data_IF_841113781899
#
_entry.id   IF_841113781899
#
_cell.length_a   1.000
_cell.length_b   1.000
_cell.length_c   1.000
_cell.angle_alpha   90.00
_cell.angle_beta   90.00
_cell.angle_gamma   90.00
#
_symmetry.space_group_name_H-M   'P 1'
#
loop_
_entity.id
_entity.type
_entity.pdbx_description
1 polymer ?
#
# COMPACT_ATOMS: atom_id res chain seq x y z
N UNK A 1 -4.30 0.12 24.93
CA UNK A 1 -3.63 0.37 23.35
C UNK A 1 -2.16 1.04 23.75
N UNK A 2 -1.02 0.35 22.78
CA UNK A 2 0.03 0.73 22.73
C UNK A 2 0.03 2.11 22.27
N UNK A 3 1.19 2.96 22.26
CA UNK A 3 1.22 4.58 21.44
C UNK A 3 1.07 4.09 19.45
N UNK A 4 1.90 2.88 19.70
CA UNK A 4 2.38 2.57 18.02
C UNK A 4 0.82 1.88 17.60
N UNK A 5 -0.06 1.35 17.88
CA UNK A 5 -1.19 1.19 17.87
C UNK A 5 -2.02 2.16 17.34
N UNK A 6 -2.09 3.06 18.15
CA UNK A 6 -3.07 4.73 18.53
C UNK A 6 -2.35 4.96 16.86
N UNK A 7 -1.05 5.08 17.03
CA UNK A 7 -0.36 6.09 15.92
C UNK A 7 -0.60 5.78 14.54
N UNK A 8 -0.90 4.36 14.05
CA UNK A 8 -1.02 3.46 13.32
C UNK A 8 -2.63 3.41 13.09
N UNK A 9 -3.57 3.32 14.18
CA UNK A 9 -5.05 3.80 13.35
C UNK A 9 -5.05 5.57 12.85
N UNK A 10 -4.29 6.01 13.70
CA UNK A 10 -4.62 7.66 12.79
C UNK A 10 -3.84 7.42 11.28
N UNK A 11 -3.24 6.79 11.04
CA UNK A 11 -2.35 6.72 9.94
C UNK A 11 -3.30 6.18 9.06
N UNK A 12 -3.78 5.00 9.03
CA UNK A 12 -4.61 3.99 8.06
C UNK A 12 -5.79 5.08 8.17
N UNK A 13 -6.63 5.59 9.06
CA UNK A 13 -7.64 6.22 8.93
C UNK A 13 -7.47 7.43 8.38
N UNK A 14 -6.68 8.70 8.10
CA UNK A 14 -5.96 9.35 7.00
C UNK A 14 -6.13 8.37 5.24
N UNK A 15 -5.30 7.54 5.48
CA UNK A 15 -5.16 6.80 4.26
C UNK A 15 -6.64 6.37 3.43
N UNK A 16 -7.03 6.12 4.42
CA UNK A 16 -8.91 5.53 4.35
C UNK A 16 -10.17 6.74 3.84
N UNK A 17 -9.59 8.38 4.94
CA UNK A 17 -10.35 8.62 4.14
C UNK A 17 -10.04 9.52 2.89
N UNK A 18 -8.71 9.86 2.54
CA UNK A 18 -8.17 9.91 1.16
C UNK A 18 -8.87 8.97 -0.22
N UNK A 19 -8.91 7.86 0.24
CA UNK A 19 -9.16 6.26 -0.92
C UNK A 19 -10.65 6.69 -0.81
N UNK A 20 -12.22 7.27 0.46
CA UNK A 20 -13.47 7.27 0.33
C UNK A 20 -13.07 8.32 -0.56
N UNK A 21 -12.77 9.80 -0.36
CA UNK A 21 -12.90 10.71 -1.26
C UNK A 21 -12.88 10.10 -2.78
N UNK A 22 -11.69 9.60 -3.18
CA UNK A 22 -11.38 9.08 -4.31
C UNK A 22 -12.43 8.36 -5.09
N UNK A 23 -12.81 7.47 -4.06
CA UNK A 23 -13.81 6.44 -4.59
C UNK A 23 -15.51 7.01 -4.60
N UNK A 24 -15.57 8.15 -4.09
CA UNK A 24 -16.58 9.37 -4.59
C UNK A 24 -16.58 9.92 -6.08
N UNK A 25 -14.93 10.47 -6.02
CA UNK A 25 -15.02 10.94 -7.39
C UNK A 25 -15.00 9.92 -8.54
N UNK A 26 -14.78 9.29 -8.54
CA UNK A 26 -13.97 8.30 -9.97
C UNK A 26 -14.36 6.61 -9.95
N UNK A 27 -15.53 6.34 -8.86
CA UNK A 27 -15.49 5.00 -8.59
C UNK A 27 -14.83 3.86 -8.40
N UNK A 28 -14.88 2.84 -8.69
CA UNK A 28 -13.71 2.16 -8.50
C UNK A 28 -12.86 1.91 -9.84
N UNK A 29 -12.65 2.64 -10.82
CA UNK A 29 -11.92 2.80 -11.83
C UNK A 29 -10.76 2.44 -12.33
N UNK A 30 -9.87 1.90 -10.71
CA UNK A 30 -8.66 1.54 -10.78
C UNK A 30 -8.87 -0.26 -11.57
N UNK A 31 -10.44 -0.73 -11.25
CA UNK A 31 -10.62 -1.90 -11.12
C UNK A 31 -10.46 -2.79 -12.74
N UNK A 32 -10.06 -1.92 -13.23
CA UNK A 32 -9.68 -1.99 -14.88
C UNK A 32 -8.33 -2.49 -15.36
N UNK A 33 -7.17 -1.95 -13.68
CA UNK A 33 -5.81 -1.90 -13.99
C UNK A 33 -5.55 -3.47 -13.93
N UNK A 34 -4.33 -3.86 -14.88
CA UNK A 34 -3.54 -5.06 -15.18
C UNK A 34 -2.80 -4.82 -12.92
N UNK A 35 -2.40 -6.20 -12.63
CA UNK A 35 -2.03 -6.01 -11.34
C UNK A 35 -0.51 -5.30 -11.51
N UNK A 36 -0.09 -5.86 -12.85
CA UNK A 36 1.53 -5.27 -12.57
C UNK A 36 1.53 -3.39 -12.95
N UNK A 37 0.40 -2.93 -13.57
CA UNK A 37 -0.08 -1.58 -13.46
C UNK A 37 -0.02 -0.59 -11.61
N UNK A 38 -1.14 -1.39 -11.19
CA UNK A 38 -0.84 -0.80 -9.53
C UNK A 38 0.87 -1.33 -9.08
N UNK A 39 1.08 -2.40 -9.15
CA UNK A 39 2.56 -2.45 -8.94
C UNK A 39 3.68 -1.25 -9.28
N UNK A 40 3.66 -0.70 -10.65
CA UNK A 40 4.10 0.39 -11.17
C UNK A 40 3.80 1.57 -10.35
N UNK A 41 2.46 2.01 -10.12
CA UNK A 41 2.04 2.77 -9.35
C UNK A 41 2.66 2.98 -8.07
N UNK A 42 2.61 1.52 -7.54
CA UNK A 42 3.27 1.82 -5.96
C UNK A 42 5.50 1.97 -6.31
N UNK A 43 5.52 1.24 -7.45
CA UNK A 43 7.41 1.28 -7.56
C UNK A 43 7.30 3.23 -7.92
N UNK A 44 6.34 3.85 -8.54
CA UNK A 44 7.04 5.53 -8.80
C UNK A 44 6.82 6.10 -7.98
N UNK A 45 5.90 5.83 -6.96
CA UNK A 45 5.91 6.33 -5.00
C UNK A 45 7.15 6.13 -4.63
N UNK A 46 7.79 4.64 -4.66
CA UNK A 46 8.70 4.43 -3.96
C UNK A 46 9.95 4.76 -4.38
N UNK A 47 10.06 5.26 -5.68
CA UNK A 47 11.08 5.94 -6.52
C UNK A 47 11.15 7.36 -5.97
N UNK A 48 10.23 8.04 -5.95
CA UNK A 48 10.03 9.43 -5.13
C UNK A 48 10.73 9.70 -4.23
N UNK A 49 10.23 8.90 -3.28
CA UNK A 49 10.78 8.84 -1.59
C UNK A 49 12.05 8.66 -2.15
N UNK A 50 12.73 7.72 -1.83
CA UNK A 50 14.44 7.87 -2.24
C UNK A 50 14.80 8.69 -2.92
N UNK A 51 14.45 9.10 -4.00
CA UNK A 51 14.98 10.60 -5.08
C UNK A 51 15.07 11.51 -4.18
N UNK A 52 14.16 11.93 -3.32
CA UNK A 52 13.94 12.82 -2.12
C UNK A 52 14.88 12.99 -1.45
N UNK A 53 14.88 11.74 -0.70
CA UNK A 53 15.71 11.04 0.61
C UNK A 53 17.15 11.44 -0.07
N UNK A 54 17.47 10.86 -1.00
CA UNK A 54 18.89 11.17 -1.23
C UNK A 54 19.65 12.50 -1.64
N UNK A 55 18.68 12.99 -2.54
CA UNK A 55 19.23 14.62 -2.81
C UNK A 55 18.80 15.62 -2.36
N UNK A 56 17.71 15.85 -1.41
CA UNK A 56 17.09 16.68 -0.34
C UNK A 56 16.43 17.81 -1.33
N UNK A 57 16.54 17.48 -2.86
CA UNK A 57 15.58 18.66 -3.55
C UNK A 57 14.46 17.83 -4.18
N UNK A 58 12.85 18.53 -3.64
CA UNK A 58 11.69 18.46 -4.22
C UNK A 58 11.35 19.62 -5.06
N UNK A 59 10.92 19.13 -5.98
CA UNK A 59 10.20 20.49 -6.93
C UNK A 59 8.71 20.03 -6.93
N UNK A 60 7.96 19.27 -6.83
CA UNK A 60 6.72 19.13 -6.30
C UNK A 60 6.43 19.39 -5.12
N UNK A 61 5.41 20.14 -4.94
CA UNK A 61 5.58 20.70 -3.18
C UNK A 61 4.49 19.65 -2.24
N UNK A 62 4.00 18.47 -3.09
CA UNK A 62 3.17 16.85 -2.25
C UNK A 62 4.06 16.96 -1.07
N UNK A 63 3.97 16.89 0.27
CA UNK A 63 4.24 16.35 1.09
C UNK A 63 4.86 14.72 0.99
N UNK A 64 6.40 14.31 1.60
CA UNK A 64 6.79 12.76 1.34
C UNK A 64 5.96 11.99 1.84
N UNK A 65 4.94 12.24 3.25
CA UNK A 65 3.97 11.51 3.85
C UNK A 65 2.66 11.42 2.75
N UNK A 66 2.58 11.88 1.53
CA UNK A 66 1.77 11.56 0.56
C UNK A 66 1.76 10.47 -0.20
N UNK A 67 3.18 10.11 -0.62
CA UNK A 67 4.04 9.11 -0.91
C UNK A 67 3.86 7.80 -0.25
N UNK A 68 4.08 7.74 0.96
CA UNK A 68 3.91 6.61 2.21
C UNK A 68 2.08 5.91 1.98
N UNK A 69 1.18 7.46 2.25
CA UNK A 69 -0.03 7.06 1.86
C UNK A 69 -1.07 6.46 0.77
N UNK A 70 -0.25 7.16 -0.61
CA UNK A 70 -0.45 6.71 -1.43
C UNK A 70 0.19 5.34 -1.97
N UNK A 71 1.17 4.92 -1.38
CA UNK A 71 1.75 3.53 -1.17
C UNK A 71 0.64 2.04 -0.60
N UNK A 72 0.09 3.12 0.90
CA UNK A 72 -0.71 1.98 1.70
C UNK A 72 -1.56 1.75 0.98
N UNK A 73 -2.55 2.73 0.32
CA UNK A 73 -3.85 2.71 -0.88
C UNK A 73 -3.51 1.57 -2.03
N UNK A 74 -2.21 1.92 -2.73
CA UNK A 74 -2.31 1.24 -3.80
C UNK A 74 -2.23 -0.42 -3.87
N UNK A 75 -1.65 -0.56 -2.20
CA UNK A 75 -1.44 -2.00 -1.59
C UNK A 75 -2.25 -2.66 -1.29
N UNK A 76 -3.17 -2.14 -0.68
CA UNK A 76 -4.66 -2.31 -0.17
C UNK A 76 -5.29 -2.47 -1.59
N UNK A 77 -5.64 -1.60 -2.65
CA UNK A 77 -6.11 -1.85 -4.13
C UNK A 77 -5.73 -3.02 -4.45
N UNK A 78 -4.40 -3.22 -4.16
CA UNK A 78 -3.76 -4.64 -5.07
C UNK A 78 -4.33 -6.07 -4.65
N UNK A 79 -4.27 -5.99 -2.70
CA UNK A 79 -5.17 -6.82 -1.74
C UNK A 79 -6.69 -7.17 -2.85
N UNK A 80 -7.46 -6.20 -2.94
CA UNK A 80 -8.71 -6.16 -3.20
C UNK A 80 -8.59 -6.51 -4.71
N UNK A 81 -7.60 -6.63 -5.40
CA UNK A 81 -7.42 -7.06 -6.70
C UNK A 81 -7.21 -8.23 -7.03
N UNK A 82 -6.70 -8.97 -6.28
CA UNK A 82 -5.89 -10.05 -5.98
C UNK A 82 -7.37 -11.15 -5.60
N UNK A 83 -8.38 -10.32 -4.83
CA UNK A 83 -9.56 -11.35 -4.39
C UNK A 83 -10.30 -11.17 -5.55
N UNK A 84 -10.63 -10.04 -5.86
CA UNK A 84 -11.92 -10.17 -6.99
C UNK A 84 -11.38 -10.30 -8.53
N UNK A 85 -10.07 -10.26 -8.54
CA UNK A 85 -9.92 -10.57 -9.63
C UNK A 85 -9.65 -9.29 -10.60
N UNK A 86 -9.01 -9.26 -11.94
CA UNK A 86 -9.16 -7.69 -12.83
C UNK A 86 -10.13 -7.87 -13.63
N UNK A 87 -10.78 -7.11 -13.56
CA UNK A 87 -12.03 -6.43 -14.87
C UNK A 87 -11.35 -6.59 -16.01
N UNK A 88 -12.14 -7.57 -16.99
CA UNK A 88 -11.66 -7.86 -18.11
C UNK A 88 -12.21 -7.09 -19.15
N UNK A 89 -11.71 -5.84 -19.58
CA UNK A 89 -12.40 -4.49 -20.20
C UNK A 89 -12.58 -5.64 -21.86
N UNK A 90 -11.52 -6.35 -22.35
CA UNK A 90 -12.46 -6.82 -23.52
C UNK A 90 -13.22 -7.43 -24.19
N UNK A 91 -14.15 -7.38 -23.21
CA UNK A 91 -15.55 -8.01 -23.27
C UNK A 91 -16.73 -7.15 -23.29
N UNK A 92 -15.99 -6.15 -22.71
CA UNK A 92 -17.22 -5.13 -22.55
C UNK A 92 -16.84 -3.69 -22.74
N UNK A 93 -17.57 -3.16 -23.54
CA UNK A 93 -17.33 -1.69 -23.79
C UNK A 93 -17.21 -1.08 -22.32
N UNK A 94 -15.56 -0.23 -22.43
CA UNK A 94 -15.50 0.77 -21.65
C UNK A 94 -16.17 2.07 -20.98
N UNK A 95 -17.51 2.07 -21.90
CA UNK A 95 -18.31 3.32 -21.32
C UNK A 95 -19.61 2.50 -20.74
N UNK A 96 -19.38 0.98 -20.42
CA UNK A 96 -20.20 1.00 -19.23
C UNK A 96 -19.40 0.46 -18.32
N UNK A 97 -20.19 1.12 -16.99
CA UNK A 97 -20.09 1.38 -15.61
C UNK A 97 -19.49 0.02 -14.86
N UNK A 98 -20.25 -1.23 -15.79
CA UNK A 98 -19.67 -3.14 -15.06
C UNK A 98 -18.60 -2.88 -14.15
N UNK A 99 -17.46 -2.13 -14.27
CA UNK A 99 -16.57 -1.92 -13.67
C UNK A 99 -16.42 -1.64 -12.16
N UNK A 100 -17.41 -0.87 -12.15
CA UNK A 100 -17.89 -0.04 -10.75
C UNK A 100 -18.60 -1.17 -9.97
N UNK A 101 -18.24 -1.04 -8.80
CA UNK A 101 -18.71 -2.07 -7.52
C UNK A 101 -19.02 -1.07 -6.63
N UNK A 102 -20.23 -1.29 -6.01
CA UNK A 102 -20.67 -0.66 -4.59
C UNK A 102 -19.92 -0.19 -3.67
N UNK A 103 -19.69 1.28 -3.59
CA UNK A 103 -18.81 1.77 -2.72
C UNK A 103 -18.58 0.94 -1.07
N UNK A 104 -19.72 0.85 -0.39
CA UNK A 104 -19.74 -0.20 0.64
C UNK A 104 -19.25 -1.24 0.67
N UNK A 105 -19.31 -2.12 -0.84
CA UNK A 105 -18.09 -3.53 -0.80
C UNK A 105 -17.20 -2.98 -0.86
N UNK A 106 -16.82 -1.94 -1.04
CA UNK A 106 -15.26 -1.90 -1.68
C UNK A 106 -14.64 -1.20 0.09
N UNK A 107 -15.08 -0.54 0.50
CA UNK A 107 -14.95 0.19 1.99
C UNK A 107 -15.26 -1.72 2.80
N UNK A 108 -15.52 -2.28 2.80
CA UNK A 108 -15.94 -3.42 3.34
C UNK A 108 -14.25 -4.46 3.32
N UNK A 109 -14.15 -4.65 2.19
CA UNK A 109 -12.64 -5.26 1.47
C UNK A 109 -11.42 -4.71 2.21
N UNK A 110 -11.51 -2.78 1.98
CA UNK A 110 -10.54 -2.05 2.04
C UNK A 110 -10.34 -1.93 3.68
N UNK A 111 -11.35 -2.19 4.63
CA UNK A 111 -11.14 -2.44 6.02
C UNK A 111 -10.83 -4.06 6.37
N UNK A 112 -11.19 -4.79 5.88
CA UNK A 112 -10.70 -6.10 6.16
C UNK A 112 -9.26 -5.95 5.80
N UNK A 113 -8.58 -5.91 4.97
CA UNK A 113 -7.28 -5.57 4.47
C UNK A 113 -6.26 -4.76 5.68
N UNK A 114 -6.90 -3.60 5.62
CA UNK A 114 -5.99 -2.66 6.61
C UNK A 114 -6.10 -3.24 7.99
N UNK A 115 -7.45 -3.83 8.58
CA UNK A 115 -7.24 -4.87 9.73
C UNK A 115 -6.47 -5.72 9.90
N UNK A 116 -6.59 -6.57 9.05
CA UNK A 116 -5.57 -7.98 8.64
C UNK A 116 -3.87 -7.55 9.24
N UNK A 117 -3.35 -6.26 8.29
CA UNK A 117 -2.38 -5.69 8.40
C UNK A 117 -1.77 -5.01 9.72
N UNK A 118 -2.67 -4.53 10.06
CA UNK A 118 -2.90 -3.95 11.86
C UNK A 118 -2.39 -5.32 12.66
N UNK A 119 -3.21 -6.12 12.33
CA UNK A 119 -3.14 -7.44 13.15
C UNK A 119 -1.41 -8.14 13.41
N UNK A 120 -0.82 -8.64 11.88
CA UNK A 120 0.23 -8.74 11.30
C UNK A 120 1.53 -7.88 12.21
N UNK A 121 1.13 -6.77 12.45
CA UNK A 121 1.77 -5.54 13.09
C UNK A 121 2.05 -6.36 14.24
N UNK A 122 1.10 -6.28 14.76
CA UNK A 122 0.58 -6.02 16.40
C UNK A 122 1.34 -7.84 16.81
N UNK A 123 1.23 -8.30 16.12
CA UNK A 123 1.99 -9.91 16.20
C UNK A 123 3.38 -9.78 16.19
N UNK A 124 3.94 -9.38 14.97
CA UNK A 124 5.21 -8.95 14.52
C UNK A 124 6.22 -7.94 15.95
N UNK A 125 5.14 -7.02 16.43
CA UNK A 125 5.84 -6.32 17.39
C UNK A 125 5.78 -6.78 18.37
N UNK A 126 5.57 -7.81 18.82
CA UNK A 126 5.21 -8.35 20.12
C UNK A 126 6.53 -8.96 20.25
N UNK A 127 6.77 -9.68 18.95
CA UNK A 127 7.62 -11.03 18.80
C UNK A 127 9.17 -9.95 19.05
N UNK A 128 9.29 -9.04 17.99
CA UNK A 128 10.65 -8.52 17.80
C UNK A 128 11.01 -7.14 18.91
N UNK A 129 9.88 -6.89 19.76
CA UNK A 129 10.08 -6.05 20.50
C UNK A 129 10.33 -4.46 20.27
N UNK A 130 9.27 -4.27 18.90
CA UNK A 130 9.54 -3.13 18.46
C UNK A 130 10.31 -2.25 17.88
N UNK A 131 11.05 -3.66 17.39
CA UNK A 131 12.60 -3.06 16.67
C UNK A 131 12.55 -1.59 15.74
N UNK A 132 11.37 -1.87 14.79
CA UNK A 132 11.30 -0.79 14.10
C UNK A 132 11.24 0.58 14.63
N UNK A 133 11.23 1.25 16.01
CA UNK A 133 11.30 2.11 16.40
C UNK A 133 13.12 2.58 15.94
N UNK A 134 13.78 1.71 16.03
CA UNK A 134 15.30 2.18 16.42
C UNK A 134 15.26 2.17 14.70
N UNK A 135 14.80 1.97 13.90
CA UNK A 135 15.47 1.99 12.01
C UNK A 135 15.46 3.20 11.71
N UNK A 136 16.19 3.63 10.81
CA UNK A 136 16.14 4.87 9.78
C UNK A 136 15.30 5.07 9.12
N UNK A 137 14.37 5.52 8.64
CA UNK A 137 13.47 6.11 7.56
C UNK A 137 13.84 5.46 6.00
N UNK A 138 15.05 5.78 5.81
CA UNK A 138 15.55 5.32 4.71
C UNK A 138 15.81 4.05 4.83
N UNK A 139 15.99 3.23 5.67
CA UNK A 139 16.04 1.73 5.56
C UNK A 139 14.62 0.88 5.50
N UNK A 140 13.20 1.95 5.88
CA UNK A 140 12.24 1.11 5.53
C UNK A 140 11.62 1.39 4.46
N UNK A 141 12.30 2.64 3.56
CA UNK A 141 12.32 3.00 2.23
C UNK A 141 12.85 1.99 1.63
N UNK A 142 13.99 1.58 1.66
CA UNK A 142 14.80 0.02 0.97
C UNK A 142 14.03 -0.98 0.99
N UNK A 143 13.61 -1.16 2.68
CA UNK A 143 12.39 -2.54 2.43
C UNK A 143 11.11 -2.64 1.62
N UNK A 144 10.84 -1.37 1.54
CA UNK A 144 9.09 -1.33 0.87
C UNK A 144 10.12 -1.27 -1.02
N UNK A 145 10.85 -0.52 -1.01
CA UNK A 145 11.46 -1.31 -2.47
C UNK A 145 11.43 -2.45 -2.85
N UNK A 146 12.60 -2.86 -1.78
CA UNK A 146 12.77 -4.73 -1.85
C UNK A 146 11.76 -5.45 -2.44
N UNK A 147 10.89 -5.65 -1.30
CA UNK A 147 9.01 -5.45 -1.48
C UNK A 147 8.47 -5.34 -2.68
N UNK A 148 8.61 -4.01 -3.73
CA UNK A 148 8.01 -4.22 -4.86
C UNK A 148 8.66 -4.52 -5.82
N UNK A 149 10.27 -5.21 -5.84
CA UNK A 149 11.06 -5.80 -6.42
C UNK A 149 10.74 -7.43 -6.60
N UNK A 150 10.75 -7.96 -5.20
CA UNK A 150 10.10 -9.33 -5.05
C UNK A 150 8.73 -9.72 -5.83
N UNK A 151 7.15 -8.64 -5.14
CA UNK A 151 6.21 -8.58 -6.53
C UNK A 151 6.64 -9.08 -7.74
N UNK A 152 7.25 -7.45 -8.33
CA UNK A 152 7.70 -8.13 -9.89
C UNK A 152 8.27 -9.46 -10.10
N UNK A 153 9.31 -9.65 -9.51
CA UNK A 153 9.60 -11.33 -10.00
C UNK A 153 8.89 -11.98 -9.56
N UNK A 154 7.85 -12.55 -8.59
CA UNK A 154 6.86 -13.63 -8.48
C UNK A 154 5.75 -13.32 -9.83
N UNK A 155 5.17 -11.53 -9.90
CA UNK A 155 4.30 -11.66 -10.71
C UNK A 155 4.85 -12.29 -12.26
N UNK A 156 6.09 -11.87 -12.60
CA UNK A 156 6.46 -13.00 -14.01
C UNK A 156 7.24 -13.83 -13.67
N UNK A 157 6.88 -14.74 -12.84
CA UNK A 157 7.32 -15.89 -12.83
C UNK A 157 5.32 -16.80 -12.37
N UNK A 158 4.55 -16.11 -13.12
CA UNK A 158 3.35 -16.55 -12.84
C UNK A 158 3.03 -17.19 -11.56
N UNK A 159 3.18 -16.05 -10.35
CA UNK A 159 2.89 -16.42 -9.24
C UNK A 159 3.33 -17.73 -8.22
N UNK A 160 4.20 -18.01 -8.88
CA UNK A 160 5.05 -18.97 -8.47
C UNK A 160 6.47 -19.27 -8.03
N UNK A 161 6.28 -19.31 -6.37
CA UNK A 161 7.83 -19.15 -5.55
C UNK A 161 7.91 -20.55 -5.23
N UNK A 162 9.71 -20.39 -4.64
CA UNK A 162 9.86 -21.85 -4.25
C UNK A 162 9.96 -21.97 -2.44
N UNK A 163 9.86 -21.13 -2.16
CA UNK A 163 10.61 -20.69 -0.53
C UNK A 163 9.59 -19.43 -0.22
N UNK A 164 9.64 -18.28 -0.49
CA UNK A 164 8.98 -17.25 -0.42
C UNK A 164 7.88 -17.02 -0.02
N UNK A 165 7.64 -16.17 0.61
CA UNK A 165 5.89 -15.90 0.95
C UNK A 165 5.17 -15.22 -0.38
N UNK A 166 3.85 -15.32 -0.26
CA UNK A 166 3.03 -14.72 -1.75
C UNK A 166 3.57 -13.31 -1.92
N UNK A 167 2.70 -12.85 -2.75
CA UNK A 167 2.39 -11.17 -3.53
C UNK A 167 1.90 -10.81 -1.99
N UNK A 168 0.69 -11.38 -1.79
CA UNK A 168 -0.36 -10.90 -0.44
C UNK A 168 0.95 -10.47 0.95
N UNK A 169 1.65 -11.50 1.63
CA UNK A 169 2.35 -10.96 2.25
C UNK A 169 3.50 -10.14 2.13
N UNK A 170 3.96 -9.83 0.77
CA UNK A 170 4.70 -8.84 0.32
C UNK A 170 3.90 -7.39 0.58
N UNK A 171 2.65 -6.98 -0.09
CA UNK A 171 1.96 -6.28 0.66
C UNK A 171 1.86 -6.12 1.69
N UNK A 172 1.31 -6.61 2.47
CA UNK A 172 1.22 -6.28 4.39
C UNK A 172 2.37 -5.69 4.70
N UNK A 173 3.30 -6.22 4.51
CA UNK A 173 4.80 -5.94 4.73
C UNK A 173 4.84 -4.63 4.24
N UNK A 174 4.39 -4.10 3.18
CA UNK A 174 4.70 -2.72 2.55
C UNK A 174 3.67 -1.69 3.14
N UNK A 175 2.48 -2.05 3.16
CA UNK A 175 1.38 -1.64 4.72
C UNK A 175 2.05 -1.30 5.53
N UNK A 176 2.47 -1.94 6.80
CA UNK A 176 3.37 -1.88 7.34
C UNK A 176 4.63 -0.85 7.73
N UNK A 177 5.34 -0.91 6.77
CA UNK A 177 6.45 -0.08 6.48
C UNK A 177 6.27 1.32 6.17
N UNK A 178 5.27 1.56 5.56
CA UNK A 178 4.40 2.73 5.13
C UNK A 178 4.14 3.23 6.25
N UNK A 179 3.50 2.70 6.94
CA UNK A 179 2.81 3.28 8.32
C UNK A 179 3.94 3.26 9.51
N UNK A 180 5.12 2.71 9.65
CA UNK A 180 6.51 3.07 10.53
C UNK A 180 6.86 4.38 9.99
N UNK A 181 6.94 4.48 8.53
CA UNK A 181 8.04 5.75 7.99
C UNK A 181 6.86 7.27 8.43
N UNK A 182 5.75 6.69 8.38
CA UNK A 182 4.59 7.68 8.01
C UNK A 182 4.93 8.57 9.73
N UNK A 183 4.69 7.34 10.91
CA UNK A 183 4.86 8.28 12.13
C UNK A 183 5.93 8.37 12.36
N UNK A 184 7.52 7.88 12.15
CA UNK A 184 8.79 8.47 11.88
C UNK A 184 8.52 10.29 11.75
N UNK A 185 8.03 9.90 10.28
CA UNK A 185 7.99 11.22 9.40
C UNK A 185 7.27 12.10 10.59
N UNK A 186 6.73 12.02 11.37
CA UNK A 186 5.28 12.92 11.97
C UNK A 186 6.31 13.33 13.75
N UNK A 187 7.20 12.26 14.45
CA UNK A 187 8.12 12.75 14.96
C UNK A 187 9.29 13.55 14.88
N UNK A 188 9.65 13.63 13.81
CA UNK A 188 10.47 14.51 13.53
C UNK A 188 10.19 15.89 13.01
N UNK A 189 8.98 16.42 13.34
CA UNK A 189 8.61 17.83 13.45
C UNK A 189 8.19 18.47 14.61
#
# INVERSE_FOLDING_TARGET
MSDTEFEYDIIINKCKDIFEKKLKDYGSSWRILRFSSLIDQIFIKGKRIRNIEETGLQKIQDDIKSEYYGIINYSIICLIQLELGVFEVEKKDINDDSYDLESDKIISLYNHFADYAKKLMLDKNHDYGEAWVDMKITSLTDLILQKILRIKKIDSNNHKTLVSEGVDSNLFDMINYCVFASIKLKQNV
#
